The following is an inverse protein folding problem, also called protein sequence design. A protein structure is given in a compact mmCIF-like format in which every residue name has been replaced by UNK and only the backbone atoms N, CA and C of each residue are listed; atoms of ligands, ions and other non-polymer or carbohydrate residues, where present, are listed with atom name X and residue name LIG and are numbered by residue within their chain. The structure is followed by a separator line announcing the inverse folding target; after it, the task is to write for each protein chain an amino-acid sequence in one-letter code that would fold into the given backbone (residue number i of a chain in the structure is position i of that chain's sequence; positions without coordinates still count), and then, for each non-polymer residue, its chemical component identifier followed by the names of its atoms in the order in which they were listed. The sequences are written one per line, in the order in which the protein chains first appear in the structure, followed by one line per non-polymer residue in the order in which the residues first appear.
data_IF_710174716074
#
_entry.id   IF_710174716074
#
_cell.length_a   1.000
_cell.length_b   1.000
_cell.length_c   1.000
_cell.angle_alpha   90.00
_cell.angle_beta   90.00
_cell.angle_gamma   90.00
#
_symmetry.space_group_name_H-M   'P 1'
#
loop_
_entity.id
_entity.type
_entity.pdbx_description
1 polymer ?
#
# COMPACT_ATOMS: atom_id res chain seq x y z
N UNK A 1 -18.77 -9.84 56.80
CA UNK A 1 -17.62 -9.57 55.64
C UNK A 1 -17.63 -8.23 55.09
N UNK A 2 -16.77 -7.58 55.28
CA UNK A 2 -16.83 -6.56 54.12
C UNK A 2 -16.31 -6.55 52.87
N UNK A 3 -17.23 -6.08 51.72
CA UNK A 3 -16.97 -6.41 50.50
C UNK A 3 -15.92 -5.83 49.76
N UNK A 4 -14.58 -5.27 50.62
CA UNK A 4 -13.56 -4.87 50.13
C UNK A 4 -12.11 -5.94 51.04
N UNK A 5 -12.93 -6.92 51.80
CA UNK A 5 -11.91 -7.80 52.52
C UNK A 5 -10.50 -8.24 51.39
N UNK A 6 -11.03 -8.39 49.72
CA UNK A 6 -10.52 -9.14 48.72
C UNK A 6 -9.71 -8.35 48.15
N UNK A 7 -9.87 -7.23 48.18
CA UNK A 7 -9.23 -6.22 47.34
C UNK A 7 -7.63 -6.46 47.50
N UNK A 8 -7.31 -6.37 48.69
CA UNK A 8 -5.71 -6.77 49.13
C UNK A 8 -4.91 -7.78 48.04
N UNK A 9 -5.82 -9.02 48.12
CA UNK A 9 -5.25 -10.12 47.21
C UNK A 9 -5.36 -9.95 45.96
N UNK A 10 -6.69 -9.28 45.45
CA UNK A 10 -6.59 -9.34 43.81
C UNK A 10 -5.44 -8.29 43.27
N UNK A 11 -5.38 -7.05 43.90
CA UNK A 11 -3.89 -6.29 43.94
C UNK A 11 -2.14 -7.15 43.74
N UNK A 12 -2.29 -7.56 44.93
CA UNK A 12 -1.15 -8.60 44.60
C UNK A 12 -1.46 -9.42 43.84
N UNK A 13 -2.25 -10.40 43.03
CA UNK A 13 -2.33 -10.96 42.12
C UNK A 13 -2.17 -10.18 40.65
N UNK A 14 -2.89 -9.11 40.79
CA UNK A 14 -2.42 -8.30 39.58
C UNK A 14 -1.28 -7.97 39.41
N UNK A 15 -0.35 -7.48 40.07
CA UNK A 15 0.92 -7.04 40.64
C UNK A 15 2.24 -8.36 40.10
N UNK A 16 1.99 -9.39 40.37
CA UNK A 16 1.95 -10.79 39.98
C UNK A 16 2.12 -11.13 38.59
N UNK A 17 0.92 -10.69 37.80
CA UNK A 17 0.60 -10.86 36.44
C UNK A 17 1.17 -10.09 35.42
N UNK A 18 0.65 -8.68 35.93
CA UNK A 18 1.94 -7.85 35.62
C UNK A 18 3.68 -8.00 35.46
N UNK A 19 4.13 -8.48 36.61
CA UNK A 19 5.37 -8.73 36.35
C UNK A 19 5.54 -9.87 35.55
N UNK A 20 4.93 -11.20 35.52
CA UNK A 20 5.10 -12.63 34.82
C UNK A 20 4.67 -11.84 33.55
N UNK A 21 4.12 -11.46 33.17
CA UNK A 21 4.26 -10.86 31.50
C UNK A 21 5.37 -9.69 31.23
N UNK A 22 5.41 -8.94 31.67
CA UNK A 22 6.55 -7.97 31.55
C UNK A 22 8.11 -8.85 31.39
N UNK A 23 8.20 -10.06 32.46
CA UNK A 23 9.56 -10.89 32.34
C UNK A 23 9.67 -12.02 31.10
N UNK A 24 8.93 -12.87 31.29
CA UNK A 24 7.64 -13.61 30.03
C UNK A 24 7.21 -13.29 28.63
N UNK A 25 7.12 -11.86 28.53
CA UNK A 25 6.39 -11.62 27.54
C UNK A 25 7.09 -11.64 25.99
N UNK A 26 8.29 -11.42 26.40
CA UNK A 26 9.35 -12.26 24.88
C UNK A 26 9.96 -13.38 24.69
N UNK A 27 9.25 -13.85 25.31
CA UNK A 27 9.58 -16.03 25.33
C UNK A 27 8.21 -15.92 25.09
N UNK A 28 6.83 -15.68 25.42
CA UNK A 28 5.68 -16.08 25.34
C UNK A 28 4.93 -15.72 24.18
N UNK A 29 5.54 -14.70 23.39
CA UNK A 29 4.62 -13.92 22.12
C UNK A 29 5.56 -14.26 20.98
N UNK A 30 5.22 -15.14 20.31
CA UNK A 30 5.96 -15.13 19.03
C UNK A 30 6.53 -13.65 18.51
N UNK A 31 7.67 -13.44 18.20
CA UNK A 31 8.23 -12.62 17.85
C UNK A 31 7.76 -12.68 16.69
N UNK A 32 6.85 -11.90 16.15
CA UNK A 32 6.50 -11.30 14.37
C UNK A 32 7.74 -10.80 14.56
N UNK A 33 8.02 -11.01 13.32
CA UNK A 33 9.01 -10.03 12.65
C UNK A 33 8.86 -8.58 13.36
N UNK A 34 10.01 -8.30 13.44
CA UNK A 34 10.17 -7.01 13.81
C UNK A 34 9.91 -6.11 12.87
N UNK A 35 8.67 -5.86 12.55
CA UNK A 35 8.30 -5.05 11.21
C UNK A 35 8.90 -3.41 11.60
N UNK A 36 10.02 -2.71 10.89
CA UNK A 36 10.26 -1.56 11.09
C UNK A 36 9.28 -0.72 11.65
N UNK A 37 9.13 -0.26 12.87
CA UNK A 37 8.48 0.75 12.77
C UNK A 37 7.93 1.77 12.12
N UNK A 38 9.12 2.09 11.34
CA UNK A 38 8.61 3.45 10.18
C UNK A 38 8.55 2.55 8.94
N UNK A 39 7.91 1.35 8.90
CA UNK A 39 6.95 0.89 7.71
C UNK A 39 5.44 1.30 7.54
N UNK A 40 5.43 1.91 6.43
CA UNK A 40 4.15 2.07 6.28
C UNK A 40 2.97 1.36 6.39
N UNK A 41 1.62 1.17 6.40
CA UNK A 41 0.81 0.20 6.30
C UNK A 41 0.78 -0.58 4.88
N UNK A 42 1.23 0.43 3.58
CA UNK A 42 0.78 -0.19 2.24
C UNK A 42 2.30 -0.79 2.27
N UNK A 43 3.35 -0.37 2.84
CA UNK A 43 4.93 -1.53 2.61
C UNK A 43 4.43 -2.63 2.77
N UNK A 44 3.69 -2.81 4.57
CA UNK A 44 3.65 -3.97 4.80
C UNK A 44 3.12 -4.55 3.91
N UNK A 45 1.68 -4.55 3.43
CA UNK A 45 0.83 -5.04 2.88
C UNK A 45 1.62 -5.35 1.24
N UNK A 46 2.90 -4.51 0.60
CA UNK A 46 3.59 -5.31 -0.20
C UNK A 46 3.95 -6.37 0.30
N UNK A 47 4.64 -6.37 1.04
CA UNK A 47 5.52 -7.67 1.79
C UNK A 47 4.64 -8.98 1.91
N UNK A 48 3.54 -8.37 2.20
CA UNK A 48 2.70 -9.79 2.67
C UNK A 48 1.88 -10.59 1.33
N UNK A 49 1.77 -9.29 0.27
CA UNK A 49 1.95 -9.79 -1.30
C UNK A 49 3.00 -10.21 -1.86
N UNK A 50 4.08 -10.39 -1.33
CA UNK A 50 5.60 -10.25 -1.98
C UNK A 50 5.99 -9.21 -2.88
N UNK A 51 5.39 -8.74 -3.05
CA UNK A 51 5.36 -7.42 -3.84
C UNK A 51 6.84 -6.62 -3.68
N UNK A 52 7.04 -6.64 -2.48
CA UNK A 52 8.60 -5.81 -2.08
C UNK A 52 9.49 -5.86 -2.94
N UNK A 53 10.16 -6.86 -3.64
CA UNK A 53 10.99 -7.95 -4.57
C UNK A 53 11.40 -7.16 -5.59
N UNK A 54 9.93 -6.45 -6.16
CA UNK A 54 9.57 -6.33 -7.43
C UNK A 54 9.35 -4.90 -7.75
N UNK A 55 9.69 -3.98 -6.99
CA UNK A 55 9.63 -2.64 -7.10
C UNK A 55 11.37 -1.97 -7.04
N UNK A 56 11.19 -0.82 -7.99
CA UNK A 56 12.45 -0.45 -8.00
C UNK A 56 12.28 1.09 -8.05
N UNK A 57 13.53 1.71 -7.51
CA UNK A 57 13.35 3.32 -7.90
C UNK A 57 14.49 3.67 -8.62
N UNK A 58 13.72 4.38 -9.68
CA UNK A 58 14.99 4.95 -10.62
C UNK A 58 14.66 6.76 -10.68
N UNK A 59 16.34 6.83 -11.16
CA UNK A 59 16.25 8.46 -11.88
C UNK A 59 16.58 8.38 -13.18
N UNK A 60 15.45 9.74 -13.55
CA UNK A 60 15.57 9.96 -15.24
C UNK A 60 17.23 10.81 -15.16
N UNK A 61 18.34 9.86 -15.96
CA UNK A 61 19.22 10.71 -16.66
C UNK A 61 19.30 12.16 -17.79
N UNK A 62 19.45 12.65 -17.99
CA UNK A 62 19.53 14.00 -18.91
C UNK A 62 19.94 13.56 -20.19
N UNK A 63 20.33 11.95 -20.32
CA UNK A 63 20.66 11.57 -21.75
C UNK A 63 19.03 10.72 -21.87
N UNK A 64 18.69 10.47 -21.23
CA UNK A 64 17.29 9.61 -20.92
C UNK A 64 16.39 10.02 -22.03
N UNK A 65 16.14 8.79 -23.29
CA UNK A 65 14.82 8.89 -24.05
C UNK A 65 13.51 8.87 -23.95
N UNK A 66 13.13 9.55 -22.72
CA UNK A 66 12.50 9.01 -22.03
C UNK A 66 11.48 10.50 -22.20
N UNK A 67 12.71 11.74 -21.64
CA UNK A 67 12.58 12.96 -21.39
C UNK A 67 11.60 13.78 -22.48
N UNK A 68 10.74 14.44 -21.84
CA UNK A 68 9.34 14.76 -22.56
C UNK A 68 8.23 14.07 -23.57
N UNK A 69 8.84 12.62 -22.93
CA UNK A 69 6.93 11.48 -23.40
C UNK A 69 6.26 11.39 -22.33
N UNK A 70 5.20 10.93 -22.96
CA UNK A 70 3.94 10.62 -21.66
C UNK A 70 4.24 9.07 -21.22
N UNK A 71 3.47 9.07 -20.38
CA UNK A 71 3.26 7.30 -19.99
C UNK A 71 3.43 6.25 -20.92
N UNK A 72 2.25 6.60 -21.57
CA UNK A 72 1.93 5.66 -23.28
C UNK A 72 3.03 5.97 -24.20
N UNK A 73 3.33 6.69 -24.23
CA UNK A 73 4.39 6.87 -25.35
C UNK A 73 5.65 5.96 -24.78
N UNK A 74 5.97 6.26 -23.80
CA UNK A 74 6.76 5.18 -22.87
C UNK A 74 7.03 4.03 -23.18
N UNK A 75 6.08 3.47 -23.25
CA UNK A 75 5.36 2.01 -24.01
C UNK A 75 6.24 1.12 -22.69
N UNK A 76 6.08 1.56 -21.28
CA UNK A 76 6.58 0.60 -20.37
C UNK A 76 6.07 -0.44 -19.89
N UNK A 77 4.32 -0.43 -19.82
CA UNK A 77 3.41 -1.67 -19.77
C UNK A 77 3.75 -2.54 -20.49
N UNK A 78 3.18 -1.93 -22.36
CA UNK A 78 3.32 -2.55 -23.17
C UNK A 78 4.80 -3.78 -23.85
N UNK A 79 5.20 -2.82 -23.68
CA UNK A 79 6.47 -3.37 -24.26
C UNK A 79 7.85 -4.04 -23.36
N UNK A 80 7.74 -3.44 -22.20
CA UNK A 80 8.65 -4.04 -21.04
C UNK A 80 7.73 -4.63 -19.94
N UNK A 81 6.47 -4.66 -19.53
CA UNK A 81 5.74 -5.51 -18.27
C UNK A 81 6.07 -4.68 -17.29
N UNK A 82 6.56 -3.01 -17.24
CA UNK A 82 6.83 -2.07 -16.13
C UNK A 82 5.97 -1.50 -15.89
N UNK A 83 5.48 -1.60 -14.69
CA UNK A 83 4.42 -0.48 -14.48
C UNK A 83 4.97 0.39 -13.48
N UNK A 84 4.69 2.27 -13.90
CA UNK A 84 4.88 3.04 -13.07
C UNK A 84 4.00 3.28 -11.99
N UNK A 85 4.57 3.09 -10.77
CA UNK A 85 3.85 3.54 -9.58
C UNK A 85 3.65 4.63 -9.36
N UNK A 86 4.64 5.62 -9.33
CA UNK A 86 4.82 6.64 -9.46
C UNK A 86 6.03 7.61 -9.85
N UNK A 87 5.66 9.19 -10.20
CA UNK A 87 6.63 10.05 -10.21
C UNK A 87 6.99 10.72 -9.50
N UNK A 88 8.28 11.24 -9.47
CA UNK A 88 8.06 12.44 -8.42
C UNK A 88 9.53 13.72 -8.26
N UNK A 89 8.97 14.97 -8.53
CA UNK A 89 10.31 15.44 -8.95
C UNK A 89 11.40 15.68 -7.14
N UNK A 90 12.46 15.89 -7.38
CA UNK A 90 13.47 16.09 -6.33
C UNK A 90 12.82 17.19 -5.31
N UNK A 91 12.22 18.20 -5.38
CA UNK A 91 12.06 19.33 -4.71
C UNK A 91 10.44 19.47 -4.16
N UNK A 92 9.67 18.54 -5.22
CA UNK A 92 7.96 18.65 -4.92
C UNK A 92 7.51 17.99 -3.99
N UNK A 93 7.17 18.11 -2.82
CA UNK A 93 6.07 17.06 -1.99
C UNK A 93 4.89 16.38 -2.50
N UNK A 94 4.39 16.80 -4.11
CA UNK A 94 3.39 16.59 -4.40
C UNK A 94 3.99 15.80 -5.96
N UNK A 95 2.94 14.49 -5.77
CA UNK A 95 3.79 13.53 -6.97
C UNK A 95 2.24 13.56 -8.40
N UNK A 96 3.02 13.92 -9.80
CA UNK A 96 1.97 13.92 -10.91
C UNK A 96 1.03 12.99 -10.82
N UNK A 97 0.06 13.07 -11.58
CA UNK A 97 -0.66 11.79 -11.16
C UNK A 97 -0.91 11.76 -13.05
N UNK A 98 -1.15 10.71 -13.62
CA UNK A 98 -0.62 9.63 -14.96
C UNK A 98 -1.00 10.47 -15.82
N UNK A 99 -2.40 11.44 -15.32
CA UNK A 99 -3.08 11.54 -17.29
C UNK A 99 -2.22 12.99 -17.73
N UNK A 100 -1.38 13.92 -17.24
CA UNK A 100 -0.39 14.37 -18.11
C UNK A 100 0.58 14.76 -17.77
N UNK A 101 1.15 13.79 -17.29
CA UNK A 101 2.50 12.87 -16.49
C UNK A 101 3.16 13.25 -18.17
N UNK A 102 4.77 14.29 -17.99
CA UNK A 102 5.51 14.05 -19.24
C UNK A 102 7.13 14.05 -18.41
N UNK A 103 7.67 13.05 -18.62
CA UNK A 103 8.97 12.72 -17.83
C UNK A 103 9.56 13.65 -18.21
N UNK A 104 10.64 14.43 -17.28
CA UNK A 104 11.43 15.12 -16.91
C UNK A 104 12.70 15.05 -16.12
N UNK A 105 13.98 15.51 -16.76
CA UNK A 105 15.75 14.97 -16.15
C UNK A 105 15.43 15.12 -14.60
N UNK A 106 16.14 14.59 -14.22
CA UNK A 106 16.34 14.30 -12.12
C UNK A 106 15.46 13.93 -12.02
N UNK A 107 13.56 13.15 -13.05
CA UNK A 107 12.56 12.91 -12.04
C UNK A 107 12.71 11.46 -11.20
N UNK A 108 12.42 11.49 -10.35
CA UNK A 108 12.55 10.10 -9.60
C UNK A 108 11.42 9.22 -10.29
N UNK A 109 11.40 7.46 -10.67
CA UNK A 109 10.39 6.95 -11.25
C UNK A 109 10.20 5.74 -10.20
N UNK A 110 9.34 5.39 -9.31
CA UNK A 110 8.77 4.12 -8.62
C UNK A 110 8.22 3.04 -9.54
N UNK A 111 8.56 2.17 -9.60
CA UNK A 111 8.34 1.04 -11.09
C UNK A 111 8.33 -0.01 -10.28
N UNK A 112 7.50 -1.22 -10.86
CA UNK A 112 6.93 -2.29 -10.51
C UNK A 112 7.03 -2.95 -11.28
N UNK A 113 7.84 -4.45 -11.46
CA UNK A 113 8.09 -5.47 -12.57
C UNK A 113 8.93 -6.16 -12.34
N UNK A 114 9.43 -7.39 -13.13
CA UNK A 114 9.96 -8.40 -12.85
C UNK A 114 11.64 -8.17 -12.99
N UNK A 115 12.15 -8.68 -12.41
CA UNK A 115 13.83 -7.93 -12.43
C UNK A 115 14.49 -7.61 -14.07
N UNK A 116 13.96 -8.38 -14.50
CA UNK A 116 14.91 -9.10 -16.22
C UNK A 116 13.83 -7.41 -16.95
N UNK A 117 13.05 -7.62 -17.20
CA UNK A 117 11.80 -6.53 -17.55
C UNK A 117 12.27 -4.95 -17.54
N UNK A 118 12.59 -5.36 -15.83
CA UNK A 118 12.98 -3.45 -15.37
C UNK A 118 14.59 -3.15 -16.02
N UNK A 119 15.11 -4.18 -15.75
CA UNK A 119 16.82 -4.50 -16.04
C UNK A 119 16.91 -3.93 -17.65
N UNK A 120 16.06 -4.39 -18.87
CA UNK A 120 16.36 -4.26 -20.16
C UNK A 120 15.35 -2.62 -20.15
N UNK A 121 14.44 -2.39 -19.79
CA UNK A 121 13.74 -0.93 -19.40
C UNK A 121 14.62 0.32 -18.88
N UNK A 122 15.39 -0.24 -17.90
CA UNK A 122 16.00 0.97 -17.10
C UNK A 122 17.47 0.99 -18.31
N UNK A 123 18.37 0.19 -18.79
CA UNK A 123 19.18 -0.03 -19.47
C UNK A 123 18.71 0.79 -21.23
N UNK A 124 17.90 0.69 -21.76
CA UNK A 124 17.29 0.91 -22.70
C UNK A 124 16.95 2.62 -22.51
N UNK A 125 16.22 2.47 -21.41
CA UNK A 125 15.88 4.58 -21.29
C UNK A 125 16.99 4.77 -20.40
N UNK A 126 18.21 4.61 -20.14
CA UNK A 126 19.34 5.05 -19.65
C UNK A 126 18.82 5.79 -18.31
N UNK A 127 18.73 4.92 -17.65
CA UNK A 127 18.14 5.22 -16.31
C UNK A 127 19.18 4.87 -15.00
N UNK A 128 18.78 5.42 -14.02
CA UNK A 128 19.93 5.33 -13.00
C UNK A 128 19.00 5.03 -11.88
N UNK A 129 19.45 3.40 -11.31
CA UNK A 129 19.35 2.82 -10.30
C UNK A 129 19.22 3.79 -8.85
N UNK A 130 18.38 3.63 -8.13
CA UNK A 130 18.57 4.34 -6.18
C UNK A 130 18.37 3.44 -5.76
N UNK A 131 17.12 2.42 -5.93
CA UNK A 131 17.02 1.90 -4.86
C UNK A 131 15.87 0.46 -5.30
N UNK A 132 16.32 -0.43 -4.33
CA UNK A 132 14.85 -1.52 -4.67
C UNK A 132 14.31 -1.50 -3.07
N UNK A 133 13.17 -1.55 -3.70
CA UNK A 133 11.91 -1.72 -2.62
C UNK A 133 11.11 -0.30 -2.41
N UNK A 134 10.13 -0.10 -1.77
CA UNK A 134 9.85 1.13 -1.42
C UNK A 134 10.02 1.76 0.04
N UNK A 135 10.71 2.82 -0.11
CA UNK A 135 11.16 3.21 0.92
C UNK A 135 10.38 4.95 1.47
N UNK A 136 9.58 5.01 0.38
CA UNK A 136 8.72 6.12 0.88
C UNK A 136 7.65 6.03 1.95
N UNK A 137 8.44 5.84 3.02
CA UNK A 137 6.80 6.42 4.13
C UNK A 137 6.27 7.35 4.42
N UNK A 138 6.56 8.13 3.38
CA UNK A 138 6.21 9.89 3.50
C UNK A 138 4.67 10.02 3.06
N UNK A 139 4.65 9.45 2.05
CA UNK A 139 3.14 9.48 1.07
C UNK A 139 1.77 9.05 2.14
N UNK A 140 1.44 9.27 3.23
CA UNK A 140 0.14 9.44 3.80
C UNK A 140 -1.20 9.78 2.84
N UNK A 141 -1.24 9.94 1.21
CA UNK A 141 -1.72 10.38 0.81
C UNK A 141 -2.69 8.88 -0.30
N UNK A 142 -1.26 7.86 -0.64
CA UNK A 142 -1.26 6.69 -1.64
C UNK A 142 -1.01 5.09 -0.81
N UNK A 143 -2.27 4.95 -0.93
CA UNK A 143 -2.67 3.50 -0.10
C UNK A 143 -2.53 2.48 -1.45
N UNK A 144 -3.40 1.38 -1.24
CA UNK A 144 -3.06 0.25 -1.35
C UNK A 144 -4.53 -0.61 -1.03
N UNK A 145 -5.35 -1.31 -1.71
CA UNK A 145 -6.69 -1.57 -1.48
C UNK A 145 -6.99 -3.05 -2.69
N UNK A 146 -7.62 -4.14 -1.53
CA UNK A 146 -7.94 -5.13 -1.99
C UNK A 146 -9.35 -5.53 -2.09
N UNK A 147 -9.32 -5.94 -3.19
CA UNK A 147 -10.87 -5.63 -3.77
C UNK A 147 -11.64 -7.27 -4.58
N UNK A 148 -12.50 -7.87 -4.50
CA UNK A 148 -12.53 -8.50 -5.08
C UNK A 148 -13.74 -8.45 -5.93
N UNK A 149 -13.75 -9.28 -7.09
CA UNK A 149 -14.69 -9.26 -8.30
C UNK A 149 -16.38 -9.89 -7.73
N UNK A 150 -17.07 -9.47 -7.60
CA UNK A 150 -18.80 -10.46 -7.51
C UNK A 150 -19.38 -11.03 -8.67
N UNK A 151 -19.88 -12.01 -8.66
CA UNK A 151 -20.51 -12.89 -9.95
C UNK A 151 -21.12 -11.94 -10.83
N UNK A 152 -21.32 -10.97 -9.82
CA UNK A 152 -22.66 -9.97 -10.41
C UNK A 152 -22.16 -8.45 -11.33
N UNK A 153 -20.65 -8.49 -10.87
CA UNK A 153 -19.91 -7.02 -11.35
C UNK A 153 -20.17 -7.00 -12.63
N UNK A 154 -20.33 -5.58 -13.60
CA UNK A 154 -19.96 -5.66 -14.80
C UNK A 154 -19.04 -5.29 -15.36
N UNK A 155 -18.07 -5.53 -14.74
CA UNK A 155 -16.48 -5.84 -15.08
C UNK A 155 -16.06 -7.60 -15.52
N UNK A 156 -17.00 -8.39 -15.27
CA UNK A 156 -16.50 -9.74 -15.29
C UNK A 156 -16.42 -10.01 -16.87
N UNK A 157 -15.47 -10.51 -17.51
CA UNK A 157 -15.41 -10.78 -19.27
C UNK A 157 -14.99 -9.65 -19.80
N UNK A 158 -14.51 -8.45 -19.09
CA UNK A 158 -13.34 -7.52 -19.70
C UNK A 158 -12.17 -7.52 -19.17
N UNK A 159 -11.39 -7.19 -20.09
CA UNK A 159 -10.34 -7.07 -19.48
C UNK A 159 -9.69 -5.77 -18.50
N UNK A 160 -8.61 -5.94 -17.98
CA UNK A 160 -8.36 -4.57 -16.99
C UNK A 160 -8.07 -3.48 -17.58
N UNK A 161 -7.81 -3.32 -18.96
CA UNK A 161 -7.49 -2.53 -19.61
C UNK A 161 -8.81 -1.74 -20.53
N UNK A 162 -10.05 -2.77 -20.71
CA UNK A 162 -11.25 -2.19 -21.09
C UNK A 162 -11.78 -1.54 -19.65
N UNK A 163 -11.73 -2.15 -18.54
CA UNK A 163 -12.71 -1.90 -17.36
C UNK A 163 -11.90 -0.25 -17.03
N UNK A 164 -10.54 0.27 -17.65
CA UNK A 164 -10.52 1.61 -17.06
C UNK A 164 -10.64 1.85 -15.94
N UNK A 165 -9.84 1.39 -15.04
CA UNK A 165 -10.08 1.83 -13.59
C UNK A 165 -9.37 2.99 -13.12
N UNK A 166 -7.55 3.10 -14.27
CA UNK A 166 -7.09 4.47 -13.97
C UNK A 166 -7.88 5.24 -14.36
N UNK A 167 -8.60 5.43 -15.52
CA UNK A 167 -9.48 6.39 -15.98
C UNK A 167 -10.26 6.98 -15.55
N UNK A 168 -11.33 6.43 -14.97
CA UNK A 168 -12.15 5.66 -14.10
C UNK A 168 -12.48 6.43 -12.46
N UNK A 169 -11.40 5.64 -11.73
CA UNK A 169 -11.27 5.68 -10.41
C UNK A 169 -9.88 6.48 -9.85
N UNK A 170 -8.74 6.84 -11.12
CA UNK A 170 -6.92 7.22 -11.03
C UNK A 170 -7.09 6.14 -9.48
N UNK A 171 -6.77 4.91 -9.99
CA UNK A 171 -6.57 3.65 -9.03
C UNK A 171 -6.06 2.71 -10.30
N UNK A 172 -4.86 2.37 -9.80
CA UNK A 172 -4.00 1.21 -10.86
C UNK A 172 -4.05 -0.36 -10.50
N UNK A 173 -4.58 -1.43 -10.97
CA UNK A 173 -3.68 -2.46 -10.40
C UNK A 173 -2.76 -3.03 -10.90
N UNK A 174 -2.12 -3.27 -9.61
CA UNK A 174 -0.63 -3.82 -9.68
C UNK A 174 -0.35 -4.96 -9.50
N UNK A 175 -1.32 -5.91 -9.17
CA UNK A 175 -1.62 -7.33 -9.12
C UNK A 175 -2.99 -7.86 -9.30
N UNK A 176 -3.18 -8.85 -10.03
CA UNK A 176 -4.12 -10.15 -9.77
C UNK A 176 -4.01 -11.48 -9.21
N UNK A 177 -5.25 -11.67 -8.53
CA UNK A 177 -4.99 -12.95 -7.80
C UNK A 177 -6.39 -13.66 -8.75
N UNK A 178 -5.60 -14.61 -9.55
CA UNK A 178 -7.12 -15.35 -10.13
C UNK A 178 -6.91 -17.12 -10.36
N UNK A 179 -7.83 -17.63 -9.98
CA UNK A 179 -7.58 -19.24 -10.04
C UNK A 179 -6.79 -19.75 -8.76
N UNK A 180 -6.21 -19.25 -7.68
CA UNK A 180 -5.18 -19.22 -7.14
C UNK A 180 -3.66 -19.11 -7.61
N UNK A 181 -3.13 -18.38 -8.90
CA UNK A 181 -2.48 -17.81 -9.16
C UNK A 181 -2.27 -16.28 -9.30
N UNK A 182 -0.90 -16.07 -9.03
CA UNK A 182 -0.61 -14.75 -8.78
C UNK A 182 -0.23 -13.94 -10.46
N UNK A 183 -0.41 -13.06 -10.76
CA UNK A 183 -0.44 -12.63 -12.51
C UNK A 183 0.35 -10.89 -12.06
N UNK A 184 1.17 -10.87 -12.25
CA UNK A 184 2.19 -10.04 -11.91
C UNK A 184 2.67 -9.24 -13.43
N UNK A 185 2.32 -9.76 -14.17
CA UNK A 185 2.86 -9.55 -15.50
C UNK A 185 1.48 -9.25 -16.68
N UNK A 186 1.76 -8.88 -17.64
CA UNK A 186 0.46 -8.06 -18.70
C UNK A 186 -0.72 -8.28 -18.09
N UNK A 187 -0.70 -7.98 -16.73
CA UNK A 187 -2.22 -7.22 -16.12
C UNK A 187 -3.39 -6.46 -16.75
N UNK A 188 -2.15 -5.46 -17.51
CA UNK A 188 -3.74 -4.67 -18.36
C UNK A 188 -4.05 -5.59 -19.28
N UNK A 189 -3.59 -6.48 -19.71
CA UNK A 189 -4.30 -7.91 -20.53
C UNK A 189 -5.05 -8.75 -20.08
N UNK A 190 -5.03 -9.15 -18.55
CA UNK A 190 -5.90 -10.07 -17.75
C UNK A 190 -7.35 -10.13 -18.35
N UNK A 191 -8.04 -10.84 -18.33
CA UNK A 191 -9.40 -11.07 -18.68
C UNK A 191 -10.22 -11.01 -16.70
N UNK A 192 -10.92 -9.87 -16.72
CA UNK A 192 -11.33 -10.65 -14.98
C UNK A 192 -12.29 -11.21 -15.15
N UNK A 193 -12.23 -12.10 -14.09
CA UNK A 193 -13.14 -13.15 -13.75
C UNK A 193 -13.89 -13.16 -12.15
N UNK A 194 -14.91 -13.49 -12.65
CA UNK A 194 -15.48 -13.75 -10.53
C UNK A 194 -14.90 -14.05 -9.97
N UNK A 195 -14.71 -13.59 -8.66
CA UNK A 195 -13.63 -14.12 -7.66
C UNK A 195 -12.22 -13.67 -7.41
N UNK A 196 -11.87 -13.08 -9.05
CA UNK A 196 -10.52 -12.32 -9.05
C UNK A 196 -10.64 -11.35 -7.79
N UNK A 197 -9.36 -11.39 -7.34
CA UNK A 197 -8.99 -10.57 -6.49
C UNK A 197 -8.03 -9.45 -6.71
N UNK A 198 -8.59 -8.18 -7.00
CA UNK A 198 -7.12 -7.12 -7.39
C UNK A 198 -6.69 -6.40 -6.02
N UNK A 199 -5.48 -6.14 -6.75
CA UNK A 199 -4.70 -5.18 -5.34
C UNK A 199 -4.68 -3.97 -6.32
N UNK A 200 -5.56 -2.97 -5.64
CA UNK A 200 -5.04 -1.94 -6.15
C UNK A 200 -4.19 -0.30 -5.21
N UNK A 201 -3.54 0.47 -6.29
CA UNK A 201 -2.88 1.41 -5.96
C UNK A 201 -3.27 2.92 -6.09
N UNK A 202 -3.65 3.53 -5.68
CA UNK A 202 -4.14 5.02 -6.14
C UNK A 202 -3.96 5.85 -4.27
N UNK A 203 -4.87 6.97 -4.63
CA UNK A 203 -4.86 8.06 -3.59
C UNK A 203 -6.17 7.94 -2.77
N UNK A 204 -6.09 7.85 -1.35
CA UNK A 204 -7.21 7.18 -0.23
C UNK A 204 -8.09 7.57 -0.75
N UNK A 205 -8.92 9.29 -1.34
CA UNK A 205 -10.22 9.36 -1.69
C UNK A 205 -10.28 8.40 -3.10
N UNK A 206 -10.12 8.33 -3.90
CA UNK A 206 -10.16 7.41 -4.97
C UNK A 206 -10.27 6.40 -5.09
N UNK A 207 -9.89 5.59 -3.85
CA UNK A 207 -9.75 4.06 -3.45
C UNK A 207 -11.22 4.05 -2.38
N UNK A 208 -11.57 5.19 -2.39
CA UNK A 208 -12.87 5.23 -1.44
C UNK A 208 -14.10 4.92 -2.47
N UNK A 209 -14.09 5.40 -3.01
CA UNK A 209 -15.19 5.07 -4.40
C UNK A 209 -15.60 3.48 -4.56
N UNK A 210 -14.18 2.43 -4.40
CA UNK A 210 -14.33 1.34 -4.33
C UNK A 210 -15.41 0.88 -3.67
N UNK A 211 -15.69 1.14 -2.24
CA UNK A 211 -16.17 0.59 -1.04
C UNK A 211 -17.89 0.67 -1.38
N UNK A 212 -17.77 1.74 -2.11
CA UNK A 212 -19.45 2.65 -2.54
C UNK A 212 -19.92 1.69 -4.11
N UNK A 213 -19.04 1.24 -4.56
CA UNK A 213 -19.41 0.62 -5.99
C UNK A 213 -19.81 -1.06 -6.16
N UNK A 214 -20.69 -1.25 -6.50
CA UNK A 214 -21.37 -2.81 -6.23
C UNK A 214 -20.73 -3.74 -7.06
N UNK A 215 -19.54 -3.25 -8.18
CA UNK A 215 -18.73 -3.55 -9.02
C UNK A 215 -17.93 -4.87 -8.00
N UNK A 216 -17.55 -3.69 -6.88
CA UNK A 216 -16.40 -4.49 -5.94
C UNK A 216 -16.73 -5.19 -4.50
N UNK A 217 -15.84 -5.73 -3.88
CA UNK A 217 -16.23 -6.16 -2.73
C UNK A 217 -14.84 -5.99 -1.91
N UNK A 218 -14.58 -4.59 -1.22
CA UNK A 218 -13.89 -4.37 -0.46
C UNK A 218 -12.84 -5.70 0.51
N UNK A 219 -11.93 -6.02 0.67
CA UNK A 219 -11.34 -7.06 1.58
C UNK A 219 -10.99 -6.47 2.46
N UNK A 220 -10.10 -5.48 2.32
CA UNK A 220 -9.16 -4.82 3.47
C UNK A 220 -10.24 -3.60 3.71
N UNK A 221 -10.68 -3.15 5.06
CA UNK A 221 -11.35 -2.07 5.28
C UNK A 221 -10.30 -1.11 5.15
N UNK A 222 -10.49 -0.01 4.93
CA UNK A 222 -9.79 1.50 4.53
C UNK A 222 -10.05 1.84 6.29
N UNK A 223 -9.09 1.61 7.05
CA UNK A 223 -8.46 2.39 8.38
C UNK A 223 -8.50 3.84 8.34
N UNK A 224 -10.29 4.36 8.35
CA UNK A 224 -10.29 6.14 8.74
C UNK A 224 -8.98 6.38 9.76
N UNK A 225 -8.14 6.96 8.86
CA UNK A 225 -6.79 7.80 9.68
C UNK A 225 -7.58 8.39 11.45
N UNK A 226 -7.61 7.36 12.39
CA UNK A 226 -8.21 8.27 13.42
C UNK A 226 -6.90 9.30 13.54
N UNK A 227 -7.56 10.18 13.72
CA UNK A 227 -6.32 11.90 13.84
C UNK A 227 -6.63 11.40 15.20
N UNK A 228 -5.08 10.87 16.05
CA UNK A 228 -4.76 10.75 17.59
C UNK A 228 -4.62 12.43 17.48
N UNK A 229 -5.63 12.61 17.94
CA UNK A 229 -6.11 13.99 19.14
C UNK A 229 -5.62 13.81 20.40
N UNK A 230 -4.41 13.80 20.45
CA UNK A 230 -3.53 14.02 21.90
C UNK A 230 -4.13 15.09 23.15
N UNK A 231 -5.14 16.09 22.41
CA UNK A 231 -5.69 16.93 23.55
C UNK A 231 -6.76 15.73 24.18
N UNK A 232 -7.27 15.35 23.65
CA UNK A 232 -8.25 14.20 24.56
C UNK A 232 -8.45 13.16 25.09
N UNK A 233 -6.29 12.82 25.30
CA UNK A 233 -6.39 11.89 26.01
C UNK A 233 -5.76 12.71 27.00
N UNK A 234 -5.38 13.73 27.41
CA UNK A 234 -5.08 14.39 28.55
C UNK A 234 -6.38 14.83 29.41
N UNK A 235 -7.74 14.76 28.65
CA UNK A 235 -8.82 15.07 29.74
C UNK A 235 -9.77 13.69 29.96
N UNK A 236 -9.15 12.32 29.11
CA UNK A 236 -9.46 11.15 29.59
C UNK A 236 -9.01 11.19 30.55
N UNK A 237 -7.35 11.06 30.70
CA UNK A 237 -6.65 10.92 32.25
C UNK A 237 -7.00 11.36 33.39
N UNK A 238 -7.54 13.26 32.99
CA UNK A 238 -7.55 13.55 34.51
C UNK A 238 -9.34 13.47 34.86
N UNK A 239 -9.73 13.07 33.74
CA UNK A 239 -11.46 12.28 33.98
C UNK A 239 -11.39 11.31 34.75
N UNK A 240 -10.08 10.19 34.77
CA UNK A 240 -10.21 9.09 35.35
C UNK A 240 -9.77 9.08 36.76
N UNK A 241 -8.67 10.19 36.64
CA UNK A 241 -8.21 10.54 38.12
C UNK A 241 -8.72 10.76 39.07
N UNK A 242 -10.00 11.59 38.17
CA UNK A 242 -10.71 12.51 39.29
C UNK A 242 -11.94 11.17 40.01
N UNK A 243 -11.98 10.45 38.96
CA UNK A 243 -13.18 9.45 39.57
C UNK A 243 -12.34 8.24 40.45
N UNK A 244 -11.43 8.55 40.39
CA UNK A 244 -10.74 7.34 41.62
C UNK A 244 -9.86 7.76 42.66
N UNK A 245 -10.41 9.42 42.89
CA UNK A 245 -10.03 10.41 44.38
C UNK A 245 -11.34 10.52 45.18
#
# INVERSE_FOLDING_TARGET
FSFFSVTPIGFVLLIVGVVYFLLFSSSLLPTGEATDPEMTAGAKMLNVWGLSDSIYTFRITKESPLIGKSVEESKMGAQYNVNLLRAYDEDADEYKIWDDLQFETDQQLLVQGQKEDIGEFAHDNDLRLLQKGEKSAQDAEVGYLEVVIPARSSLVGKTIREAALRDVYNAQVVLVFSESQVIDKGVADHSIKAGDTLVLQGKWESLRFFEESEDFITVTPLKKREEKRPEKAIFAVSSFAAALG
#
